data_IF_774850381747
#
_entry.id   IF_774850381747
#
_cell.length_a   1.000
_cell.length_b   1.000
_cell.length_c   1.000
_cell.angle_alpha   90.00
_cell.angle_beta   90.00
_cell.angle_gamma   90.00
#
_symmetry.space_group_name_H-M   'P 1'
#
loop_
_entity.id
_entity.type
_entity.pdbx_description
1 polymer ?
#
# COMPACT_ATOMS: atom_id res chain seq x y z
N UNK A 1 -11.97 4.09 20.78
CA UNK A 1 -11.03 4.30 21.14
C UNK A 1 -10.64 6.15 20.88
N UNK A 2 -9.94 6.47 21.44
CA UNK A 2 -8.93 7.42 21.29
C UNK A 2 -8.06 7.63 20.27
N UNK A 3 -7.83 7.44 19.08
CA UNK A 3 -6.30 7.00 18.68
C UNK A 3 -5.36 8.14 18.54
N UNK A 4 -5.77 9.83 18.36
CA UNK A 4 -4.69 10.72 18.62
C UNK A 4 -4.26 10.77 19.38
N UNK A 5 -4.05 10.34 20.79
CA UNK A 5 -3.33 10.22 22.01
C UNK A 5 -2.78 8.88 21.85
N UNK A 6 -2.36 8.41 21.29
CA UNK A 6 -1.74 6.38 21.34
C UNK A 6 0.01 7.23 20.44
N UNK A 7 0.65 6.36 20.46
CA UNK A 7 2.02 5.83 19.86
C UNK A 7 1.30 5.65 18.46
N UNK A 8 2.08 6.53 17.24
CA UNK A 8 1.79 6.01 16.30
C UNK A 8 3.03 5.29 15.60
N UNK A 9 2.82 3.59 14.91
CA UNK A 9 4.37 2.84 14.82
C UNK A 9 4.91 3.75 13.36
N UNK A 10 5.75 3.56 13.97
CA UNK A 10 6.84 3.58 12.53
C UNK A 10 7.06 2.58 11.31
N UNK A 11 6.13 1.39 11.54
CA UNK A 11 6.44 0.37 11.06
C UNK A 11 5.15 0.73 9.60
N UNK A 12 5.03 1.45 9.29
CA UNK A 12 3.72 2.21 7.57
C UNK A 12 4.66 2.38 6.75
N UNK A 13 5.08 1.55 5.60
CA UNK A 13 5.20 1.88 4.67
C UNK A 13 4.20 2.18 3.44
N UNK A 14 4.59 3.72 2.96
CA UNK A 14 3.37 4.23 2.05
C UNK A 14 3.96 4.20 1.00
N UNK A 15 2.76 2.67 -0.09
CA UNK A 15 3.30 3.09 -1.13
C UNK A 15 2.24 3.15 -2.01
N UNK A 16 0.94 4.22 -1.75
CA UNK A 16 0.45 4.80 -2.76
C UNK A 16 0.45 5.38 -3.85
N UNK A 17 0.42 5.79 -4.95
CA UNK A 17 0.87 6.24 -6.09
C UNK A 17 2.11 5.53 -6.81
N UNK A 18 2.47 4.52 -5.96
CA UNK A 18 3.53 3.50 -6.61
C UNK A 18 3.41 2.23 -7.41
N UNK A 19 2.03 2.50 -8.05
CA UNK A 19 1.31 2.09 -9.27
C UNK A 19 2.38 2.07 -10.27
N UNK A 20 2.96 1.42 -11.45
CA UNK A 20 3.65 0.94 -12.31
C UNK A 20 3.33 2.17 -13.29
N UNK A 21 3.84 3.27 -12.60
CA UNK A 21 4.23 4.39 -13.46
C UNK A 21 5.65 4.45 -13.94
N UNK A 22 5.60 3.87 -15.31
CA UNK A 22 6.95 3.63 -15.65
C UNK A 22 7.51 4.81 -15.51
N UNK A 23 8.72 5.66 -14.95
CA UNK A 23 8.81 7.00 -14.74
C UNK A 23 9.75 7.35 -16.29
N UNK A 24 8.85 7.32 -17.36
CA UNK A 24 9.36 7.98 -18.98
C UNK A 24 9.09 9.34 -18.33
N UNK A 25 10.69 9.40 -17.68
CA UNK A 25 10.73 10.68 -16.82
C UNK A 25 12.60 10.79 -16.77
N UNK A 26 12.80 10.73 -17.65
CA UNK A 26 14.52 10.94 -18.10
C UNK A 26 14.79 10.71 -19.63
N UNK A 27 15.57 11.59 -19.84
CA UNK A 27 14.65 11.77 -21.42
C UNK A 27 16.46 10.29 -21.93
N UNK A 28 16.50 9.80 -22.96
CA UNK A 28 17.43 9.40 -23.88
C UNK A 28 17.26 7.61 -23.11
N UNK A 29 17.59 7.51 -22.14
CA UNK A 29 17.85 6.01 -22.09
C UNK A 29 16.80 5.28 -21.45
N UNK A 30 15.82 5.34 -20.68
CA UNK A 30 14.67 4.30 -20.61
C UNK A 30 13.90 4.12 -21.84
N UNK A 31 13.94 5.06 -23.28
CA UNK A 31 13.45 4.80 -24.22
C UNK A 31 14.07 4.47 -25.22
N UNK A 32 15.30 4.14 -24.99
CA UNK A 32 16.12 3.02 -25.69
C UNK A 32 16.37 2.12 -25.31
N UNK A 33 16.29 1.85 -23.63
CA UNK A 33 15.85 -0.20 -23.09
C UNK A 33 14.84 -0.46 -23.98
N UNK A 34 13.56 0.55 -24.15
CA UNK A 34 12.77 -0.13 -24.12
C UNK A 34 12.22 -0.51 -26.18
N UNK A 35 13.15 0.63 -26.80
CA UNK A 35 13.40 0.01 -28.24
C UNK A 35 13.84 -0.69 -28.35
N UNK A 36 14.96 -1.47 -27.58
CA UNK A 36 15.77 -2.14 -27.69
C UNK A 36 15.04 -3.84 -27.36
N UNK A 37 13.94 -3.98 -26.61
CA UNK A 37 13.12 -5.00 -26.29
C UNK A 37 12.16 -5.32 -27.12
N UNK A 38 11.66 -4.00 -27.83
CA UNK A 38 10.56 -4.11 -28.82
C UNK A 38 11.25 -4.64 -30.11
N UNK A 39 12.15 -4.19 -30.51
CA UNK A 39 13.58 -5.05 -31.40
C UNK A 39 13.17 -6.24 -31.19
N UNK A 40 13.76 -6.85 -30.24
CA UNK A 40 14.25 -7.93 -29.89
C UNK A 40 13.02 -8.98 -29.66
N UNK A 41 11.60 -8.92 -29.48
CA UNK A 41 10.49 -9.69 -29.80
C UNK A 41 9.83 -9.04 -30.96
N UNK A 42 10.33 -8.46 -32.44
CA UNK A 42 10.12 -8.30 -33.73
C UNK A 42 8.95 -7.48 -33.94
N UNK A 43 8.85 -6.17 -32.92
CA UNK A 43 8.30 -5.16 -33.35
C UNK A 43 9.16 -3.65 -33.67
N UNK A 44 8.26 -2.73 -34.25
CA UNK A 44 8.94 -1.38 -35.12
C UNK A 44 9.15 -0.95 -33.84
N UNK A 45 9.87 -0.13 -33.43
CA UNK A 45 10.38 0.99 -32.64
C UNK A 45 9.91 2.41 -33.24
N UNK A 46 9.77 2.16 -34.69
CA UNK A 46 9.01 3.75 -34.70
C UNK A 46 7.16 3.85 -34.31
N UNK A 47 6.93 2.80 -34.02
CA UNK A 47 5.73 3.35 -33.22
C UNK A 47 5.51 3.67 -31.65
N UNK A 48 6.71 3.70 -31.38
CA UNK A 48 6.62 4.49 -30.33
C UNK A 48 7.37 6.22 -30.00
N UNK A 49 7.51 6.20 -31.68
CA UNK A 49 7.57 7.70 -32.15
C UNK A 49 7.10 8.32 -32.46
N UNK A 50 5.83 7.88 -33.08
CA UNK A 50 4.75 8.23 -33.41
C UNK A 50 3.75 8.36 -32.02
N UNK A 51 4.24 7.49 -31.44
CA UNK A 51 3.32 7.55 -30.02
C UNK A 51 3.58 8.81 -29.09
N UNK A 52 5.34 9.27 -29.39
CA UNK A 52 5.61 10.64 -28.44
C UNK A 52 5.31 11.71 -29.93
N UNK A 53 5.13 11.37 -30.85
CA UNK A 53 5.06 13.17 -32.04
C UNK A 53 3.14 13.15 -31.93
N UNK A 54 2.10 12.46 -31.40
CA UNK A 54 1.22 12.29 -31.50
C UNK A 54 0.65 13.20 -30.32
N UNK A 55 1.80 13.66 -29.10
CA UNK A 55 1.09 14.23 -28.02
C UNK A 55 1.58 15.34 -27.83
N UNK A 56 1.77 16.58 -28.62
CA UNK A 56 2.28 18.03 -29.47
C UNK A 56 1.31 18.87 -29.94
N UNK A 57 -0.16 18.48 -30.27
CA UNK A 57 -0.92 19.48 -30.08
C UNK A 57 -2.33 19.04 -30.01
N UNK A 58 -2.82 20.23 -29.03
CA UNK A 58 -4.22 19.95 -28.49
C UNK A 58 -4.30 19.51 -27.00
N UNK A 59 -4.99 19.85 -26.16
CA UNK A 59 -5.72 20.76 -25.64
C UNK A 59 -5.25 21.41 -24.04
N UNK A 60 -5.60 22.92 -24.07
CA UNK A 60 -5.42 23.29 -22.96
C UNK A 60 -6.53 23.22 -21.95
N UNK A 61 -6.82 22.34 -21.26
CA UNK A 61 -7.88 22.39 -20.04
C UNK A 61 -7.25 22.11 -19.04
N UNK A 62 -7.24 23.33 -18.08
CA UNK A 62 -7.03 23.41 -16.76
C UNK A 62 -7.27 21.77 -15.72
N UNK A 63 -6.25 20.79 -15.94
CA UNK A 63 -6.49 19.87 -14.91
C UNK A 63 -5.96 20.34 -13.45
N UNK A 64 -6.62 20.77 -12.74
CA UNK A 64 -6.33 21.14 -11.61
C UNK A 64 -5.19 20.05 -10.71
N UNK A 65 -4.37 20.62 -10.25
CA UNK A 65 -3.13 19.83 -9.45
C UNK A 65 -3.97 18.76 -8.75
N UNK A 66 -4.66 17.59 -9.16
CA UNK A 66 -4.46 16.43 -7.99
C UNK A 66 -3.46 16.43 -7.81
N UNK A 67 -2.71 17.01 -6.63
CA UNK A 67 -1.68 16.77 -5.82
C UNK A 67 -2.44 14.91 -5.28
N UNK A 68 -1.70 14.18 -6.17
CA UNK A 68 -1.38 12.74 -5.52
C UNK A 68 -0.38 13.54 -3.90
N UNK A 69 -1.60 13.86 -2.71
CA UNK A 69 -0.61 14.10 -1.88
C UNK A 69 -0.08 13.24 -1.41
N UNK A 70 1.29 12.87 -1.88
CA UNK A 70 2.32 12.06 -1.07
C UNK A 70 2.55 12.52 0.27
N UNK A 71 2.33 12.39 1.06
CA UNK A 71 2.43 12.83 2.42
C UNK A 71 2.39 13.87 3.00
N UNK A 72 1.22 14.82 3.12
CA UNK A 72 0.89 15.89 4.01
C UNK A 72 1.17 15.18 5.48
N UNK A 73 1.52 16.48 6.09
CA UNK A 73 1.47 16.46 7.87
C UNK A 73 -0.10 16.29 7.97
N UNK A 74 -0.99 16.29 6.99
CA UNK A 74 -2.70 16.30 6.82
C UNK A 74 -3.08 15.14 7.48
N UNK A 75 -2.28 13.88 6.81
CA UNK A 75 -2.75 12.69 6.36
C UNK A 75 -3.51 11.88 7.76
N UNK A 76 -4.87 12.23 8.10
CA UNK A 76 -5.15 11.96 9.19
C UNK A 76 -5.51 10.08 9.16
N UNK A 77 -5.83 9.44 7.52
CA UNK A 77 -5.90 8.39 7.59
C UNK A 77 -4.60 7.54 8.11
N UNK A 78 -3.29 8.20 7.65
CA UNK A 78 -2.01 7.37 7.66
C UNK A 78 -1.90 7.42 9.46
N UNK A 79 -2.27 8.49 10.06
CA UNK A 79 -1.93 8.64 11.25
C UNK A 79 -3.36 7.80 12.13
N UNK A 80 -4.18 7.60 11.81
CA UNK A 80 -4.69 6.41 12.26
C UNK A 80 -4.84 4.95 12.35
N UNK A 81 -4.14 4.61 11.16
CA UNK A 81 -3.52 3.54 10.86
C UNK A 81 -2.55 2.84 11.55
N UNK A 82 -1.63 4.21 11.68
CA UNK A 82 -0.43 3.96 12.44
C UNK A 82 -0.59 4.06 14.11
N UNK A 83 -1.57 4.51 14.69
CA UNK A 83 -2.22 4.42 15.59
C UNK A 83 -2.59 3.01 16.02
N UNK A 84 -3.32 2.42 15.33
CA UNK A 84 -3.94 1.38 15.41
C UNK A 84 -2.59 0.06 15.26
N UNK A 85 -2.29 0.25 14.48
CA UNK A 85 -0.96 -0.41 14.35
C UNK A 85 -0.13 -0.27 15.68
N UNK A 86 0.60 0.88 15.91
CA UNK A 86 0.89 0.71 17.53
C UNK A 86 0.35 0.40 18.62
N UNK A 87 -1.07 0.60 18.75
CA UNK A 87 -1.55 0.09 19.25
C UNK A 87 -1.61 -1.30 19.58
N UNK A 88 -1.62 -2.48 18.63
CA UNK A 88 -1.71 -3.60 18.48
C UNK A 88 0.03 -4.26 18.66
N UNK A 89 1.18 -3.09 18.25
CA UNK A 89 2.16 -3.93 18.18
C UNK A 89 2.89 -3.81 20.35
N UNK A 90 2.20 -2.60 20.81
CA UNK A 90 2.19 -2.92 22.43
C UNK A 90 1.48 -3.65 22.99
N UNK A 91 0.26 -4.09 22.66
CA UNK A 91 -0.19 -5.05 23.12
C UNK A 91 0.28 -6.63 23.07
N UNK A 92 0.59 -6.47 21.83
CA UNK A 92 1.08 -8.01 21.76
C UNK A 92 2.59 -7.90 22.10
N UNK A 93 3.49 -6.43 22.42
CA UNK A 93 4.98 -6.90 22.81
C UNK A 93 4.84 -7.07 24.22
N UNK A 94 3.59 -6.44 25.07
CA UNK A 94 3.69 -7.34 26.49
C UNK A 94 2.83 -8.83 26.35
N UNK A 95 1.51 -8.90 25.38
CA UNK A 95 0.86 -10.51 25.85
C UNK A 95 1.78 -11.46 25.42
N UNK A 96 2.86 -11.31 24.30
CA UNK A 96 3.41 -12.90 23.44
C UNK A 96 4.75 -13.00 24.38
N UNK A 97 5.17 -12.01 25.03
CA UNK A 97 6.63 -12.59 25.86
C UNK A 97 5.42 -13.12 27.25
N UNK A 98 5.07 -12.47 27.76
CA UNK A 98 4.33 -12.66 29.16
C UNK A 98 3.35 -14.13 29.07
N UNK A 99 2.69 -14.53 27.77
CA UNK A 99 2.25 -15.82 27.58
C UNK A 99 2.41 -16.89 26.96
N UNK A 100 3.62 -16.47 26.17
CA UNK A 100 4.40 -17.82 24.81
C UNK A 100 5.86 -17.90 25.12
N UNK A 101 6.54 -16.78 26.32
CA UNK A 101 8.16 -16.63 26.32
C UNK A 101 8.49 -16.42 25.37
N UNK A 102 7.98 -15.53 24.20
CA UNK A 102 8.28 -15.51 22.97
C UNK A 102 8.33 -13.73 22.74
N UNK A 103 9.55 -13.25 22.09
CA UNK A 103 9.95 -12.01 21.82
C UNK A 103 8.59 -11.44 20.80
N UNK A 104 7.99 -10.98 20.63
CA UNK A 104 6.98 -10.21 19.68
C UNK A 104 7.93 -9.37 18.65
N UNK A 105 7.80 -9.47 17.59
CA UNK A 105 8.25 -9.18 16.21
C UNK A 105 7.41 -8.04 15.38
N UNK A 106 7.50 -6.70 15.61
CA UNK A 106 6.40 -5.84 14.73
C UNK A 106 6.08 -5.96 13.53
N UNK A 107 5.83 -6.32 13.04
CA UNK A 107 5.24 -6.14 11.90
C UNK A 107 5.43 -5.27 11.15
N UNK A 108 5.65 -5.00 9.86
CA UNK A 108 5.36 -4.07 8.33
C UNK A 108 4.00 -4.03 8.43
N UNK A 109 3.47 -2.53 8.09
CA UNK A 109 2.05 -2.21 7.34
C UNK A 109 2.51 -1.59 5.83
N UNK A 110 2.20 -2.23 4.72
CA UNK A 110 1.79 -1.45 3.40
C UNK A 110 0.92 -0.85 3.20
N UNK A 111 0.52 0.43 3.10
CA UNK A 111 -0.58 1.04 2.44
C UNK A 111 -0.48 1.38 0.75
N UNK A 112 -1.38 0.78 -0.04
CA UNK A 112 -1.11 0.79 -1.25
C UNK A 112 -2.62 1.40 -1.85
N UNK A 113 -2.52 1.26 -3.15
CA UNK A 113 -3.79 1.79 -3.61
C UNK A 113 -4.10 1.07 -4.99
N UNK A 114 -5.29 0.50 -5.31
CA UNK A 114 -5.59 -0.59 -6.63
C UNK A 114 -4.67 -1.85 -6.52
N UNK A 115 -3.68 -1.76 -6.89
CA UNK A 115 -2.70 -3.15 -6.35
C UNK A 115 -1.33 -3.13 -6.19
N UNK A 116 -1.06 -4.64 -5.49
CA UNK A 116 0.32 -5.06 -4.97
C UNK A 116 0.60 -5.93 -4.96
N UNK A 117 2.15 -5.87 -5.54
CA UNK A 117 3.18 -6.75 -5.47
C UNK A 117 3.49 -7.75 -3.96
N UNK A 118 3.03 -8.77 -3.51
CA UNK A 118 3.59 -9.27 -2.04
C UNK A 118 4.90 -10.26 -2.42
N UNK A 119 5.17 -11.04 -1.48
CA UNK A 119 6.26 -11.87 -1.46
C UNK A 119 4.93 -13.32 -1.32
N UNK A 120 3.71 -13.05 -1.58
CA UNK A 120 2.43 -14.05 -1.36
C UNK A 120 1.82 -14.15 -2.83
N UNK A 121 2.26 -13.13 -3.91
CA UNK A 121 1.75 -12.86 -5.38
C UNK A 121 0.93 -11.76 -5.55
N UNK A 122 0.64 -11.44 -6.23
CA UNK A 122 0.14 -10.19 -6.95
C UNK A 122 -1.28 -10.44 -6.42
N UNK A 123 -1.50 -9.21 -5.82
CA UNK A 123 -2.96 -8.48 -5.00
C UNK A 123 -3.79 -7.36 -5.75
N UNK A 124 -5.11 -7.64 -5.65
CA UNK A 124 -5.81 -6.29 -5.94
C UNK A 124 -6.66 -5.65 -5.07
N UNK A 125 -7.30 -4.68 -4.92
CA UNK A 125 -8.13 -4.40 -3.47
C UNK A 125 -9.64 -4.99 -3.72
N UNK A 126 -9.53 -5.59 -4.40
CA UNK A 126 -10.65 -6.44 -4.47
C UNK A 126 -10.62 -7.77 -3.71
N UNK A 127 -9.65 -8.14 -3.45
CA UNK A 127 -9.45 -9.11 -2.57
C UNK A 127 -8.77 -8.30 -0.94
N UNK A 128 -9.40 -7.09 -0.75
CA UNK A 128 -9.54 -6.46 0.92
C UNK A 128 -7.81 -6.90 1.42
N UNK A 129 -7.75 -6.29 2.53
CA UNK A 129 -7.00 -6.28 3.31
C UNK A 129 -6.03 -7.53 4.24
N UNK A 130 -4.69 -8.10 3.73
CA UNK A 130 -4.81 -8.79 3.80
C UNK A 130 -2.84 -8.95 4.97
N UNK A 131 -2.64 -10.37 5.69
CA UNK A 131 -1.64 -10.43 6.04
C UNK A 131 -0.54 -11.74 5.03
N UNK A 132 0.90 -11.16 4.52
CA UNK A 132 1.46 -12.35 3.76
C UNK A 132 2.32 -12.84 4.65
N UNK A 133 2.71 -13.89 4.84
CA UNK A 133 3.91 -14.78 5.73
C UNK A 133 4.91 -14.35 5.08
N UNK A 134 4.61 -14.83 3.97
CA UNK A 134 6.17 -14.55 2.84
C UNK A 134 7.51 -13.76 2.90
N UNK A 135 6.61 -12.67 3.36
CA UNK A 135 7.77 -11.27 3.88
C UNK A 135 7.10 -10.53 5.20
N UNK A 136 6.31 -11.42 5.84
CA UNK A 136 5.82 -10.80 7.37
C UNK A 136 5.25 -9.31 7.09
N UNK A 137 4.47 -8.88 6.02
CA UNK A 137 3.65 -7.78 6.13
C UNK A 137 2.26 -7.96 6.09
N UNK A 138 1.45 -6.85 6.52
CA UNK A 138 0.29 -6.44 5.73
C UNK A 138 0.00 -5.53 4.83
N UNK A 139 -1.17 -5.75 4.22
CA UNK A 139 -1.31 -5.05 3.07
C UNK A 139 -2.68 -4.18 2.96
N UNK A 140 -2.44 -3.21 3.22
CA UNK A 140 -3.89 -2.55 3.73
C UNK A 140 -4.37 -1.47 1.88
N UNK A 141 -5.12 -1.66 1.22
CA UNK A 141 -5.79 -0.95 0.96
C UNK A 141 -6.29 0.51 1.17
N UNK A 142 -5.44 1.69 0.67
CA UNK A 142 -6.24 2.43 0.85
C UNK A 142 -7.83 3.06 0.84
N UNK A 143 -8.34 2.78 -0.18
CA UNK A 143 -9.45 2.66 -0.75
C UNK A 143 -10.26 1.97 0.14
N UNK A 144 -9.87 0.77 0.36
CA UNK A 144 -10.66 -0.01 1.43
C UNK A 144 -12.09 0.76 2.36
N UNK A 145 -10.96 1.91 3.11
CA UNK A 145 -11.95 2.69 3.88
C UNK A 145 -12.73 3.33 3.30
N UNK A 146 -13.28 3.72 2.34
CA UNK A 146 -14.51 4.53 1.33
C UNK A 146 -15.31 3.23 1.39
N UNK A 147 -14.77 2.11 0.69
CA UNK A 147 -15.54 1.08 0.55
C UNK A 147 -16.70 0.46 1.85
N UNK A 148 -15.83 0.53 2.87
CA UNK A 148 -16.15 0.22 3.84
C UNK A 148 -17.21 1.06 4.31
N UNK A 149 -17.38 2.33 4.86
CA UNK A 149 -18.35 3.19 4.72
C UNK A 149 -19.53 3.11 3.82
N UNK A 150 -19.42 3.14 2.55
CA UNK A 150 -20.33 3.76 1.19
C UNK A 150 -20.96 1.77 0.70
N UNK A 151 -20.28 0.82 1.03
CA UNK A 151 -21.13 -0.15 0.81
C UNK A 151 -21.05 -1.39 1.76
N UNK A 152 -20.57 -1.22 2.70
CA UNK A 152 -20.91 -1.97 3.54
C UNK A 152 -21.69 -1.76 4.69
N UNK A 153 -21.86 -0.20 4.77
CA UNK A 153 -22.71 1.08 5.49
C UNK A 153 -22.16 0.69 7.08
N UNK A 154 -21.25 0.41 7.00
CA UNK A 154 -19.93 -0.19 8.55
C UNK A 154 -19.28 1.25 8.46
N UNK A 155 -19.83 2.49 8.72
CA UNK A 155 -18.84 3.59 8.90
C UNK A 155 -18.26 3.57 10.19
N UNK A 156 -17.17 4.24 10.52
CA UNK A 156 -16.66 4.38 11.86
C UNK A 156 -14.84 3.85 11.89
N UNK A 157 -14.40 4.52 12.65
CA UNK A 157 -12.81 4.06 13.39
C UNK A 157 -12.50 2.04 13.85
N UNK A 158 -13.92 1.99 14.12
CA UNK A 158 -14.07 0.84 14.58
C UNK A 158 -13.42 -0.54 13.99
N UNK A 159 -14.21 -0.22 12.91
CA UNK A 159 -14.30 -1.11 11.98
C UNK A 159 -13.09 -1.33 11.25
N UNK A 160 -12.56 -0.63 10.75
CA UNK A 160 -11.27 -0.06 10.45
C UNK A 160 -10.08 -0.71 11.25
N UNK A 161 -10.33 -0.43 12.50
CA UNK A 161 -9.53 -0.64 13.60
C UNK A 161 -9.43 -1.99 13.63
N UNK A 162 -10.78 -3.35 13.38
CA UNK A 162 -10.75 -4.42 13.91
C UNK A 162 -10.03 -4.94 12.93
N UNK A 163 -10.27 -4.46 11.56
CA UNK A 163 -9.50 -5.12 9.79
C UNK A 163 -8.09 -5.01 10.39
N UNK A 164 -7.70 -4.19 10.45
CA UNK A 164 -6.03 -3.97 11.02
C UNK A 164 -5.65 -5.01 12.03
N UNK A 165 -6.55 -4.62 12.85
CA UNK A 165 -6.12 -5.85 14.12
C UNK A 165 -6.44 -7.78 14.03
N UNK A 166 -7.30 -7.43 12.64
CA UNK A 166 -7.29 -9.00 11.85
C UNK A 166 -6.24 -9.35 12.00
N UNK A 167 -5.35 -8.60 10.83
CA UNK A 167 -4.19 -9.37 9.76
C UNK A 167 -3.22 -9.47 10.96
N UNK A 168 -3.11 -8.04 11.94
CA UNK A 168 -2.17 -8.96 12.93
C UNK A 168 -2.38 -10.09 13.65
N UNK A 169 -3.60 -10.65 14.04
CA UNK A 169 -3.89 -11.86 14.08
C UNK A 169 -3.56 -12.71 13.68
N UNK A 170 -3.55 -12.64 12.09
CA UNK A 170 -2.77 -13.43 11.24
C UNK A 170 -1.07 -12.92 11.45
N UNK A 171 -0.40 -12.35 11.79
CA UNK A 171 1.54 -12.02 12.03
C UNK A 171 1.66 -12.95 13.16
N UNK A 172 0.36 -12.84 14.17
CA UNK A 172 0.84 -13.54 15.42
C UNK A 172 0.54 -14.90 15.12
N UNK A 173 -0.63 -15.40 15.00
CA UNK A 173 -0.40 -16.66 14.18
C UNK A 173 0.69 -17.60 13.50
N UNK A 174 1.15 -16.84 12.38
CA UNK A 174 2.85 -17.38 11.67
C UNK A 174 3.66 -17.15 12.98
N UNK A 175 3.89 -16.39 13.47
CA UNK A 175 4.82 -15.86 14.59
C UNK A 175 5.18 -17.47 15.73
N UNK A 176 3.98 -18.08 16.11
CA UNK A 176 3.62 -18.88 16.74
C UNK A 176 3.42 -20.51 15.58
N UNK A 177 3.75 -20.35 14.64
CA UNK A 177 3.74 -21.17 13.71
C UNK A 177 1.96 -22.10 13.68
N UNK A 178 0.64 -21.50 14.21
CA UNK A 178 -0.60 -22.12 14.05
C UNK A 178 -1.21 -21.33 12.82
N UNK A 179 -0.53 -21.20 11.81
CA UNK A 179 -1.03 -20.14 10.38
C UNK A 179 -1.44 -21.55 9.23
#
# INVERSE_FOLDING_TARGET
MRWGSQRQSTNVEDRRGMGRGIAVGGGGLGVLVLAVIILLCGGDPRQLLDGLQGQTQGDQTQTASNRGTTGGTNDVERQFVSAVLGSTEDAWGEILPAQAGMRYQRPNLVLFTREVSSACGYASSATGPFYCPGDNKLYLDYGFFDELERQFKAPGEFAQAYVIAHEVGHHVQNLLGTM
#
